data_IF_915714641964
#
_entry.id   IF_915714641964
#
_cell.length_a   1.000
_cell.length_b   1.000
_cell.length_c   1.000
_cell.angle_alpha   90.00
_cell.angle_beta   90.00
_cell.angle_gamma   90.00
#
_symmetry.space_group_name_H-M   'P 1'
#
loop_
_entity.id
_entity.type
_entity.pdbx_description
1 polymer ?
#
# COMPACT_ATOMS: atom_id res chain seq x y z
N UNK A 1 5.99 -35.92 -9.12
CA UNK A 1 5.78 -34.93 -8.12
C UNK A 1 6.35 -33.86 -7.74
N UNK A 2 5.23 -32.61 -7.88
CA UNK A 2 5.92 -31.17 -7.77
C UNK A 2 5.16 -30.64 -6.52
N UNK A 3 6.10 -29.94 -5.95
CA UNK A 3 5.57 -29.15 -4.95
C UNK A 3 4.35 -28.28 -5.25
N UNK A 4 3.58 -28.20 -4.11
CA UNK A 4 2.05 -27.75 -4.15
C UNK A 4 2.36 -26.47 -4.83
N UNK A 5 3.13 -25.55 -4.12
CA UNK A 5 2.82 -23.76 -4.38
C UNK A 5 3.01 -23.77 -6.00
N UNK A 6 4.16 -24.42 -6.62
CA UNK A 6 4.16 -24.66 -8.32
C UNK A 6 3.44 -24.91 -9.18
N UNK A 7 2.34 -26.33 -8.52
CA UNK A 7 1.55 -27.40 -9.15
C UNK A 7 0.43 -26.02 -9.02
N UNK A 8 0.23 -25.40 -7.79
CA UNK A 8 -0.98 -24.57 -7.97
C UNK A 8 -0.79 -23.15 -8.83
N UNK A 9 0.17 -22.35 -9.17
CA UNK A 9 1.01 -21.33 -10.00
C UNK A 9 0.98 -21.87 -11.29
N UNK A 10 1.16 -23.24 -11.70
CA UNK A 10 1.16 -23.80 -13.14
C UNK A 10 -0.21 -24.09 -13.69
N UNK A 11 -1.23 -24.90 -13.20
CA UNK A 11 -2.72 -24.85 -13.00
C UNK A 11 -3.49 -23.60 -12.75
N UNK A 12 -2.83 -22.43 -12.60
CA UNK A 12 -3.87 -21.42 -12.66
C UNK A 12 -4.91 -21.14 -10.75
N UNK A 13 -4.41 -22.03 -9.91
CA UNK A 13 -5.09 -22.20 -9.12
C UNK A 13 -4.70 -21.00 -8.10
N UNK A 14 -3.42 -20.25 -8.50
CA UNK A 14 -2.87 -19.26 -7.65
C UNK A 14 -2.02 -18.37 -8.76
N UNK A 15 -2.30 -17.28 -8.98
CA UNK A 15 -1.78 -15.88 -9.89
C UNK A 15 0.12 -15.99 -9.69
N UNK A 16 0.12 -16.97 -8.53
CA UNK A 16 2.02 -16.63 -8.23
C UNK A 16 2.15 -17.39 -7.06
N UNK A 17 4.02 -17.74 -7.32
CA UNK A 17 4.06 -19.00 -6.18
C UNK A 17 3.58 -18.25 -4.41
N UNK A 18 3.58 -16.62 -4.66
CA UNK A 18 3.96 -15.98 -3.29
C UNK A 18 2.41 -15.96 -3.00
N UNK A 19 1.45 -15.93 -3.78
CA UNK A 19 0.00 -16.12 -3.64
C UNK A 19 -0.32 -17.19 -2.81
N UNK A 20 0.32 -18.27 -3.72
CA UNK A 20 -0.15 -19.81 -2.96
C UNK A 20 0.48 -20.39 -2.23
N UNK A 21 1.78 -19.25 -1.66
CA UNK A 21 2.16 -19.65 -0.21
C UNK A 21 1.39 -19.13 1.03
N UNK A 22 1.27 -17.67 0.88
CA UNK A 22 -0.08 -17.38 1.77
C UNK A 22 -1.28 -17.77 1.81
N UNK A 23 -1.81 -18.29 1.08
CA UNK A 23 -3.31 -19.40 0.56
C UNK A 23 -2.87 -20.47 1.78
N UNK A 24 -1.81 -21.22 1.34
CA UNK A 24 -1.16 -22.40 2.11
C UNK A 24 -0.93 -22.32 3.49
N UNK A 25 -0.48 -20.79 3.95
CA UNK A 25 0.32 -20.49 4.99
C UNK A 25 -1.46 -20.22 5.86
N UNK A 26 -2.18 -19.71 5.19
CA UNK A 26 -3.80 -19.21 5.96
C UNK A 26 -4.27 -20.57 5.80
N UNK A 27 -4.38 -21.46 5.77
CA UNK A 27 -5.09 -23.25 5.19
C UNK A 27 -6.27 -22.87 4.71
N UNK A 28 -6.38 -22.11 3.68
CA UNK A 28 -7.47 -21.80 2.30
C UNK A 28 -6.85 -22.49 0.94
N UNK A 29 -5.84 -23.63 1.35
CA UNK A 29 -5.56 -24.81 0.22
C UNK A 29 -5.89 -26.20 0.67
N UNK A 30 -6.63 -26.56 -0.45
CA UNK A 30 -7.13 -28.28 0.31
C UNK A 30 -6.87 -29.24 -0.96
N UNK A 31 -6.51 -30.30 -1.19
CA UNK A 31 -5.85 -31.44 -1.68
C UNK A 31 -7.00 -32.33 -1.88
N UNK A 32 -7.74 -32.70 -2.50
CA UNK A 32 -8.46 -34.12 -1.75
C UNK A 32 -9.67 -33.77 -0.61
N UNK A 33 -9.69 -32.82 -0.44
CA UNK A 33 -10.22 -32.20 0.62
C UNK A 33 -9.12 -32.37 1.92
N UNK A 34 -8.08 -32.63 2.53
CA UNK A 34 -6.92 -32.54 2.83
C UNK A 34 -6.43 -31.09 2.98
N UNK A 35 -6.28 -30.28 4.27
CA UNK A 35 -5.92 -28.83 4.32
C UNK A 35 -4.23 -28.97 4.07
N UNK A 36 -4.16 -28.12 2.77
CA UNK A 36 -2.15 -28.12 2.85
C UNK A 36 -2.07 -27.20 3.96
N UNK A 37 -1.06 -27.20 5.04
CA UNK A 37 0.02 -26.11 5.35
C UNK A 37 1.22 -25.98 5.50
N UNK A 38 1.70 -26.72 4.27
CA UNK A 38 3.67 -26.92 3.88
C UNK A 38 3.43 -26.12 2.56
N UNK A 39 4.16 -25.74 2.18
CA UNK A 39 4.39 -24.96 0.65
C UNK A 39 5.72 -25.78 -0.15
N UNK A 40 6.11 -26.99 0.50
CA UNK A 40 6.58 -28.37 0.22
C UNK A 40 5.55 -29.26 -0.18
N UNK A 41 4.81 -29.58 0.38
CA UNK A 41 3.84 -30.78 0.18
C UNK A 41 4.21 -30.93 -1.46
N UNK A 42 4.01 -31.91 -1.74
CA UNK A 42 3.95 -32.50 -3.10
C UNK A 42 2.99 -33.56 -3.72
N UNK A 43 2.85 -33.00 -4.78
CA UNK A 43 1.60 -33.40 -5.16
C UNK A 43 1.97 -34.62 -6.86
N UNK A 44 1.07 -35.36 -7.03
CA UNK A 44 1.33 -36.54 -8.36
C UNK A 44 0.23 -35.86 -9.35
N UNK A 45 1.33 -34.96 -10.31
CA UNK A 45 0.74 -34.90 -11.43
C UNK A 45 0.18 -35.36 -12.67
N UNK A 46 0.40 -36.89 -12.28
CA UNK A 46 -0.19 -38.19 -12.70
C UNK A 46 -1.65 -38.34 -12.65
N UNK A 47 -1.85 -37.71 -11.70
CA UNK A 47 -3.47 -37.85 -11.12
C UNK A 47 -4.10 -36.44 -11.17
N UNK A 48 -5.68 -36.82 -11.06
CA UNK A 48 -6.15 -35.72 -11.49
C UNK A 48 -6.81 -35.50 -9.76
N UNK A 49 -6.63 -34.40 -9.15
CA UNK A 49 -6.52 -33.88 -7.60
C UNK A 49 -7.78 -33.25 -7.72
N UNK A 50 -8.50 -33.23 -6.50
CA UNK A 50 -9.61 -32.25 -6.45
C UNK A 50 -9.10 -31.12 -5.39
N UNK A 51 -8.32 -29.59 -6.21
CA UNK A 51 -7.81 -29.05 -5.45
C UNK A 51 -8.88 -27.38 -5.76
N UNK A 52 -8.91 -27.02 -4.00
CA UNK A 52 -9.13 -25.70 -3.91
C UNK A 52 -8.64 -24.80 -3.33
N UNK A 53 -8.29 -23.95 -4.19
CA UNK A 53 -7.13 -22.68 -3.44
C UNK A 53 -8.13 -21.12 -3.51
N UNK A 54 -8.00 -20.71 -2.31
CA UNK A 54 -9.38 -19.65 -2.16
C UNK A 54 -7.75 -18.42 -1.79
N UNK A 55 -7.83 -17.28 -2.48
CA UNK A 55 -6.42 -16.06 -2.24
C UNK A 55 -7.13 -15.57 -0.63
N UNK A 56 -5.70 -16.12 -0.10
CA UNK A 56 -5.95 -14.97 1.48
C UNK A 56 -5.64 -13.81 1.39
N UNK A 57 -5.83 -13.26 1.07
CA UNK A 57 -5.72 -12.22 0.67
C UNK A 57 -6.78 -11.38 -0.62
N UNK A 58 -7.77 -10.22 -0.13
CA UNK A 58 -8.79 -9.54 -0.85
C UNK A 58 -8.20 -8.76 -1.79
N UNK A 59 -7.00 -8.16 -1.78
CA UNK A 59 -6.14 -7.59 -2.84
C UNK A 59 -4.92 -7.98 -3.56
N UNK A 60 -4.62 -7.63 -4.57
CA UNK A 60 -3.46 -7.98 -5.37
C UNK A 60 -1.77 -8.48 -4.35
N UNK A 61 -2.00 -7.39 -3.59
CA UNK A 61 -0.87 -7.13 -2.20
C UNK A 61 -1.06 -6.66 -0.98
N UNK A 62 -0.43 -7.10 0.13
CA UNK A 62 -0.81 -6.77 1.60
C UNK A 62 -1.41 -5.15 1.78
N UNK A 63 -0.94 -4.42 0.92
CA UNK A 63 -0.69 -2.80 0.89
C UNK A 63 -2.29 -2.61 0.94
N UNK A 64 -3.21 -3.32 0.04
CA UNK A 64 -4.55 -2.81 0.16
C UNK A 64 -5.25 -3.42 1.21
N UNK A 65 -4.71 -4.21 2.27
CA UNK A 65 -5.44 -4.03 3.56
C UNK A 65 -4.71 -2.88 4.19
N UNK A 66 -4.02 -2.25 4.44
CA UNK A 66 -3.37 -0.93 4.71
C UNK A 66 -4.56 0.14 4.34
N UNK A 67 -4.77 0.04 3.16
CA UNK A 67 -5.13 1.33 2.59
C UNK A 67 -6.95 1.11 3.59
N UNK A 68 -7.37 -0.20 3.10
CA UNK A 68 -8.69 -0.41 3.34
C UNK A 68 -8.72 0.06 4.94
N UNK A 69 -8.27 -0.51 6.23
CA UNK A 69 -8.01 0.13 7.29
C UNK A 69 -7.97 1.76 7.32
N UNK A 70 -7.05 2.56 6.58
CA UNK A 70 -6.79 3.81 6.73
C UNK A 70 -8.45 4.71 6.06
N UNK A 71 -9.11 3.68 5.33
CA UNK A 71 -10.34 4.45 4.55
C UNK A 71 -11.45 4.81 5.41
N UNK A 72 -11.41 3.21 6.45
CA UNK A 72 -12.59 2.85 7.18
C UNK A 72 -12.30 3.78 8.13
N UNK A 73 -11.13 3.84 8.84
CA UNK A 73 -10.99 4.68 9.94
C UNK A 73 -11.06 5.84 10.01
N UNK A 74 -10.38 6.72 8.36
CA UNK A 74 -10.63 7.72 8.22
C UNK A 74 -12.02 8.31 7.62
N UNK A 75 -13.15 7.59 7.38
CA UNK A 75 -14.21 7.62 6.48
C UNK A 75 -14.02 8.13 5.36
N UNK A 76 -13.33 7.74 4.38
CA UNK A 76 -12.88 8.24 3.18
C UNK A 76 -13.39 6.93 2.32
N UNK A 77 -14.53 7.69 1.77
CA UNK A 77 -14.73 6.81 0.13
C UNK A 77 -14.60 7.39 -0.89
N UNK A 78 -13.81 6.62 -1.62
CA UNK A 78 -13.30 6.73 -2.85
C UNK A 78 -14.53 6.31 -3.89
N UNK A 79 -15.85 6.02 -3.97
CA UNK A 79 -16.43 5.58 -4.63
C UNK A 79 -17.21 6.88 -5.99
N UNK A 80 -16.95 6.72 -6.90
CA UNK A 80 -16.85 8.06 -7.91
C UNK A 80 -15.97 8.55 -8.02
N UNK A 81 -14.80 8.57 -7.52
CA UNK A 81 -13.70 9.70 -7.00
C UNK A 81 -12.16 9.13 -8.59
N UNK A 82 -11.72 10.12 -8.90
CA UNK A 82 -10.83 9.69 -9.61
C UNK A 82 -9.44 10.18 -8.41
N UNK A 83 -8.40 8.91 -8.46
CA UNK A 83 -7.44 8.70 -7.53
C UNK A 83 -5.96 8.66 -8.49
N UNK A 84 -5.04 9.14 -7.59
CA UNK A 84 -3.59 8.69 -7.89
C UNK A 84 -2.77 7.75 -6.60
N UNK A 85 -2.19 6.60 -6.59
CA UNK A 85 -1.46 5.63 -5.90
C UNK A 85 -0.41 6.15 -6.18
N UNK A 86 0.97 6.72 -5.64
CA UNK A 86 2.02 6.68 -5.81
C UNK A 86 2.79 5.87 -5.07
N UNK A 87 4.00 5.14 -5.48
CA UNK A 87 4.29 3.93 -5.01
C UNK A 87 3.22 2.91 -5.70
N UNK A 88 2.64 2.56 -6.76
CA UNK A 88 1.80 1.46 -6.62
C UNK A 88 2.29 0.07 -6.67
N UNK A 89 3.75 0.01 -6.90
CA UNK A 89 4.78 -1.17 -6.89
C UNK A 89 3.52 -2.33 -7.81
N UNK A 90 3.06 -3.72 -7.17
CA UNK A 90 2.24 -4.45 -7.29
C UNK A 90 0.80 -4.08 -7.72
N UNK A 91 0.71 -2.92 -7.03
CA UNK A 91 -1.06 -2.21 -6.67
C UNK A 91 -2.08 -2.42 -5.97
N UNK A 92 -1.44 -2.88 -4.80
CA UNK A 92 -2.68 -3.13 -3.87
C UNK A 92 -3.21 -2.07 -3.51
N UNK A 93 -2.55 -0.64 -3.05
CA UNK A 93 -3.85 0.82 -2.95
C UNK A 93 -4.67 0.49 -4.24
N UNK A 94 -3.93 0.62 -5.35
CA UNK A 94 -5.21 0.97 -6.57
C UNK A 94 -6.11 -0.03 -6.49
N UNK A 95 -5.84 -1.61 -6.36
CA UNK A 95 -6.67 -2.44 -6.09
C UNK A 95 -7.85 -2.14 -5.23
N UNK A 96 -7.44 -1.69 -4.26
CA UNK A 96 -8.18 -0.87 -3.15
C UNK A 96 -9.13 0.35 -3.19
N UNK A 97 -8.78 0.78 -4.19
CA UNK A 97 -9.46 1.92 -4.45
C UNK A 97 -10.34 1.68 -5.31
N UNK A 98 -10.30 0.73 -6.20
CA UNK A 98 -10.84 0.14 -7.30
C UNK A 98 -12.35 -0.70 -7.29
N UNK A 99 -11.87 -1.79 -6.00
CA UNK A 99 -13.13 -2.37 -5.27
C UNK A 99 -14.14 -1.51 -4.21
N UNK A 100 -13.40 -0.39 -3.76
CA UNK A 100 -13.97 0.76 -3.16
C UNK A 100 -14.46 2.14 -4.15
N UNK A 101 -14.51 1.39 -5.70
CA UNK A 101 -15.79 2.25 -6.61
C UNK A 101 -15.23 3.18 -6.89
N UNK A 102 -13.88 3.53 -7.29
CA UNK A 102 -12.43 4.58 -7.85
C UNK A 102 -13.18 4.20 -9.26
N UNK A 103 -13.53 5.82 -9.30
CA UNK A 103 -13.65 5.45 -11.26
C UNK A 103 -12.23 5.75 -12.10
N UNK A 104 -11.25 6.20 -11.67
CA UNK A 104 -10.19 6.24 -12.65
C UNK A 104 -8.50 6.33 -11.22
N UNK A 105 -7.71 5.40 -11.46
CA UNK A 105 -6.89 5.46 -10.29
C UNK A 105 -5.59 5.92 -11.55
N UNK A 106 -4.48 7.00 -11.14
CA UNK A 106 -3.48 7.35 -11.86
C UNK A 106 -2.36 6.07 -11.22
N UNK A 107 -1.69 5.02 -11.89
CA UNK A 107 -0.83 3.74 -10.33
C UNK A 107 0.38 4.21 -11.04
N UNK A 108 1.10 4.87 -10.17
CA UNK A 108 2.50 5.74 -10.03
C UNK A 108 3.70 5.08 -9.74
N UNK A 109 4.19 4.45 -10.28
CA UNK A 109 5.85 3.86 -9.35
C UNK A 109 6.92 4.25 -10.84
N UNK A 110 8.07 4.29 -9.66
CA UNK A 110 9.50 4.45 -10.47
C UNK A 110 10.01 3.24 -11.26
N UNK A 111 9.46 2.01 -10.53
CA UNK A 111 9.58 0.44 -11.04
C UNK A 111 8.84 0.70 -12.26
N UNK A 112 9.31 -0.52 -13.11
CA UNK A 112 8.72 -0.91 -14.44
C UNK A 112 8.23 -2.25 -14.23
N UNK A 113 7.27 -3.03 -15.17
CA UNK A 113 6.77 -4.34 -14.94
C UNK A 113 6.36 -4.63 -13.77
N UNK A 114 6.14 -4.42 -12.72
CA UNK A 114 5.71 -4.48 -11.14
C UNK A 114 3.56 -4.44 -11.46
N UNK A 115 3.13 -3.51 -11.63
CA UNK A 115 1.58 -3.72 -11.19
C UNK A 115 1.15 -4.97 -12.08
N UNK A 116 0.28 -5.22 -11.10
CA UNK A 116 -0.64 -6.13 -11.45
C UNK A 116 -0.88 -6.59 -12.94
N UNK A 117 -1.08 -7.75 -13.77
CA UNK A 117 -1.29 -7.71 -14.77
C UNK A 117 -2.94 -7.56 -15.10
N UNK A 118 -3.98 -7.91 -14.35
CA UNK A 118 -5.71 -7.56 -14.16
C UNK A 118 -5.83 -5.99 -14.17
N UNK A 119 -4.95 -5.30 -13.62
CA UNK A 119 -5.01 -3.98 -12.90
C UNK A 119 -4.55 -3.19 -14.08
N UNK A 120 -3.58 -3.89 -14.76
CA UNK A 120 -2.74 -2.87 -16.04
C UNK A 120 -3.70 -2.99 -16.93
N UNK A 121 -4.86 -3.94 -17.04
CA UNK A 121 -5.71 -4.09 -17.94
C UNK A 121 -7.41 -3.25 -18.13
N UNK A 122 -7.07 -2.89 -16.72
CA UNK A 122 -8.57 -2.45 -15.63
C UNK A 122 -8.46 -0.76 -16.45
N UNK A 123 -9.43 -0.68 -17.63
CA UNK A 123 -10.11 0.61 -18.11
C UNK A 123 -9.81 2.01 -17.25
N UNK A 124 -10.01 1.53 -16.58
CA UNK A 124 -10.12 2.88 -14.83
C UNK A 124 -8.66 2.94 -14.67
N UNK A 125 -7.29 2.33 -14.63
CA UNK A 125 -6.43 2.38 -14.42
C UNK A 125 -5.47 3.09 -15.75
N UNK A 126 -4.60 3.84 -15.17
CA UNK A 126 -3.60 4.69 -15.88
C UNK A 126 -2.54 4.09 -15.73
N UNK A 127 -1.59 2.99 -16.29
CA UNK A 127 -0.40 2.60 -15.26
C UNK A 127 0.96 3.85 -16.07
N UNK A 128 1.35 4.42 -15.09
CA UNK A 128 2.86 5.48 -15.16
C UNK A 128 3.69 5.04 -14.54
N UNK A 129 4.28 3.79 -14.80
CA UNK A 129 5.39 3.00 -14.57
C UNK A 129 6.64 3.84 -15.33
N UNK A 130 7.93 3.33 -14.28
CA UNK A 130 8.55 4.38 -14.94
C UNK A 130 9.10 5.84 -14.49
N UNK A 131 8.35 6.18 -13.56
CA UNK A 131 7.92 7.66 -13.10
C UNK A 131 8.32 8.16 -12.02
N UNK A 132 9.44 8.82 -11.81
CA UNK A 132 9.76 9.52 -10.73
C UNK A 132 8.89 10.58 -9.81
N UNK A 133 8.10 9.95 -9.14
CA UNK A 133 7.23 10.97 -8.06
C UNK A 133 7.69 12.10 -7.84
N UNK A 134 9.32 12.56 -7.95
CA UNK A 134 9.85 13.68 -7.34
C UNK A 134 9.34 15.05 -8.34
N UNK A 135 8.70 14.47 -9.69
CA UNK A 135 8.64 15.13 -10.82
C UNK A 135 7.54 15.32 -11.53
N UNK A 136 6.45 14.84 -10.39
CA UNK A 136 4.87 14.84 -10.64
C UNK A 136 4.77 16.32 -11.21
N UNK A 137 3.37 16.24 -12.16
CA UNK A 137 3.09 17.96 -12.29
C UNK A 137 2.03 17.12 -13.25
N UNK A 138 0.92 18.05 -13.75
CA UNK A 138 -0.64 18.50 -14.50
C UNK A 138 -0.02 17.69 -16.18
N UNK A 139 1.42 17.17 -16.46
CA UNK A 139 1.31 17.07 -17.51
C UNK A 139 1.29 15.22 -17.53
N UNK A 140 2.03 14.64 -16.52
CA UNK A 140 1.84 13.47 -15.98
C UNK A 140 0.69 12.89 -15.68
N UNK A 141 0.27 13.91 -14.46
CA UNK A 141 -1.19 13.61 -13.88
C UNK A 141 -2.04 14.75 -14.82
N UNK A 142 -2.76 14.75 -15.52
CA UNK A 142 -3.20 15.79 -16.56
C UNK A 142 -4.94 16.39 -15.62
N UNK A 143 -5.38 15.39 -15.08
CA UNK A 143 -6.50 15.30 -14.22
C UNK A 143 -6.86 15.81 -12.65
N UNK A 144 -7.43 16.73 -12.10
CA UNK A 144 -7.47 16.77 -10.97
C UNK A 144 -7.95 15.70 -10.08
N UNK A 145 -7.37 14.89 -8.99
CA UNK A 145 -7.72 14.02 -8.30
C UNK A 145 -8.03 14.59 -7.01
N UNK A 146 -8.89 13.55 -6.88
CA UNK A 146 -9.92 13.34 -5.55
C UNK A 146 -9.07 13.14 -3.98
N UNK A 147 -8.63 11.91 -4.61
CA UNK A 147 -7.56 11.44 -3.41
C UNK A 147 -6.79 10.69 -4.09
N UNK A 148 -5.13 11.40 -3.37
CA UNK A 148 -3.63 10.92 -3.31
C UNK A 148 -3.58 9.84 -1.91
N UNK A 149 -3.16 8.52 -2.40
CA UNK A 149 -2.52 7.76 -1.43
C UNK A 149 -1.18 7.59 -1.81
N UNK A 150 -0.38 7.34 -1.20
CA UNK A 150 0.94 7.26 -1.13
C UNK A 150 1.41 6.20 -0.41
N UNK A 151 2.27 5.03 -0.77
CA UNK A 151 3.32 3.73 0.07
C UNK A 151 4.69 3.78 -0.61
N UNK A 152 5.93 4.85 -0.97
CA UNK A 152 7.17 4.97 -1.18
C UNK A 152 7.86 3.72 -0.25
N UNK A 153 9.08 3.53 -0.88
CA UNK A 153 10.02 3.08 -0.01
C UNK A 153 11.60 3.54 -0.67
N UNK A 154 12.33 3.48 0.30
CA UNK A 154 14.01 3.99 -0.15
C UNK A 154 13.91 5.28 -0.58
N UNK A 155 13.25 5.75 -0.13
CA UNK A 155 13.07 7.55 -0.44
C UNK A 155 11.87 8.24 0.63
N UNK A 156 12.42 9.38 1.22
CA UNK A 156 11.53 10.11 2.51
C UNK A 156 10.43 11.07 1.34
N UNK A 157 9.52 10.62 2.07
CA UNK A 157 8.09 11.34 1.59
C UNK A 157 8.18 12.95 1.38
N UNK A 158 9.43 13.44 1.84
CA UNK A 158 9.34 14.77 2.04
C UNK A 158 9.41 15.50 0.89
N UNK A 159 10.35 14.72 -0.05
CA UNK A 159 10.86 14.98 -1.58
C UNK A 159 9.70 14.93 -2.39
N UNK A 160 8.44 14.10 -2.32
CA UNK A 160 7.57 14.22 -3.14
C UNK A 160 6.34 14.84 -2.56
N UNK A 161 6.30 14.93 -1.45
CA UNK A 161 5.20 15.81 -0.87
C UNK A 161 4.57 17.62 -1.66
N UNK A 162 6.04 17.75 -2.18
CA UNK A 162 5.96 19.55 -2.72
C UNK A 162 5.06 19.54 -4.17
N UNK A 163 5.02 18.23 -4.94
CA UNK A 163 4.15 18.15 -6.08
C UNK A 163 2.76 17.96 -5.96
N UNK A 164 2.11 17.63 -4.67
CA UNK A 164 1.20 16.81 -4.41
C UNK A 164 -0.15 18.05 -4.61
N UNK A 165 0.04 19.04 -4.50
CA UNK A 165 -0.76 20.52 -4.23
C UNK A 165 -1.14 20.74 -5.81
N UNK A 166 -0.40 20.34 -6.76
CA UNK A 166 -0.37 20.67 -8.10
C UNK A 166 -1.64 19.93 -8.65
N UNK A 167 -1.57 18.40 -8.31
CA UNK A 167 -2.39 17.72 -8.85
C UNK A 167 -3.87 17.11 -7.43
N UNK A 168 -3.60 17.82 -6.86
CA UNK A 168 -4.67 17.60 -5.37
C UNK A 168 -5.90 18.52 -5.75
N UNK A 169 -7.46 17.85 -6.29
CA UNK A 169 -8.46 19.18 -5.57
C UNK A 169 -8.36 19.94 -4.50
N UNK A 170 -8.88 20.98 -4.50
CA UNK A 170 -8.99 21.63 -3.47
C UNK A 170 -9.84 21.35 -2.04
N UNK A 171 -10.85 20.20 -2.04
CA UNK A 171 -11.01 19.60 -1.08
C UNK A 171 -10.92 18.03 -1.76
N UNK A 172 -9.54 17.93 -1.68
CA UNK A 172 -9.30 16.46 -2.29
C UNK A 172 -8.42 15.84 -0.90
N UNK A 173 -8.54 14.74 -0.57
CA UNK A 173 -7.70 14.20 0.48
C UNK A 173 -6.32 13.41 -0.08
N UNK A 174 -5.06 13.54 1.35
CA UNK A 174 -4.12 13.40 0.68
C UNK A 174 -4.06 11.76 2.05
N UNK A 175 -4.15 10.73 1.81
CA UNK A 175 -3.24 9.64 2.68
C UNK A 175 -1.71 9.15 2.27
N UNK A 176 -1.37 8.44 3.55
CA UNK A 176 0.16 8.23 3.36
C UNK A 176 0.82 7.30 4.29
N UNK A 177 1.02 6.26 3.93
CA UNK A 177 1.79 5.38 4.65
C UNK A 177 3.05 5.69 5.64
N UNK A 178 3.29 6.22 6.30
CA UNK A 178 4.63 6.96 6.92
C UNK A 178 5.45 5.63 7.36
N UNK A 179 6.58 5.33 6.94
CA UNK A 179 7.48 4.46 7.10
C UNK A 179 8.78 4.69 7.87
N UNK A 180 8.77 4.51 9.10
CA UNK A 180 9.67 5.40 10.39
C UNK A 180 11.05 5.30 9.57
N UNK A 181 11.72 4.07 8.76
CA UNK A 181 13.03 3.78 8.29
C UNK A 181 13.55 4.45 7.42
N UNK A 182 12.63 5.52 6.50
CA UNK A 182 12.75 6.24 5.59
C UNK A 182 12.44 7.49 5.83
N UNK A 183 12.49 7.88 6.91
CA UNK A 183 12.01 9.28 7.31
C UNK A 183 12.81 9.64 8.22
N UNK A 184 12.99 9.07 9.54
CA UNK A 184 14.12 8.87 10.45
C UNK A 184 15.59 8.88 10.15
N UNK A 185 16.96 9.50 10.61
CA UNK A 185 18.25 9.41 10.33
C UNK A 185 18.47 7.73 10.23
N UNK A 186 19.85 7.99 9.76
CA UNK A 186 20.40 6.77 9.74
C UNK A 186 21.07 6.02 11.24
N UNK A 187 21.03 6.80 11.63
CA UNK A 187 21.35 6.72 13.48
C UNK A 187 20.39 5.87 14.28
N UNK A 188 19.13 6.44 13.57
CA UNK A 188 17.97 5.79 14.23
C UNK A 188 17.52 4.24 13.97
N UNK A 189 18.49 3.73 12.60
CA UNK A 189 17.71 2.74 12.28
C UNK A 189 18.58 1.36 12.81
N UNK A 190 18.20 0.56 13.68
CA UNK A 190 18.71 -0.86 14.17
C UNK A 190 18.88 -1.92 13.20
N UNK A 191 19.33 -2.67 13.83
CA UNK A 191 20.06 -4.07 13.00
C UNK A 191 19.11 -4.44 12.11
N UNK A 192 19.23 -5.06 10.55
CA UNK A 192 17.57 -5.20 10.04
C UNK A 192 16.86 -4.42 9.71
N UNK A 193 17.44 -3.03 9.57
CA UNK A 193 16.83 -1.80 9.10
C UNK A 193 15.52 -1.65 9.70
N UNK A 194 15.33 -1.90 11.07
CA UNK A 194 14.18 -1.44 11.84
C UNK A 194 14.36 -0.43 12.94
N UNK A 195 13.35 0.63 12.89
CA UNK A 195 13.25 1.91 13.78
C UNK A 195 12.64 1.16 14.93
N UNK A 196 13.68 0.55 16.29
CA UNK A 196 12.87 0.11 17.48
C UNK A 196 12.27 1.31 18.39
N UNK A 197 12.84 2.74 18.88
CA UNK A 197 12.70 3.37 19.73
C UNK A 197 11.22 4.43 19.02
N UNK A 198 10.38 4.65 19.77
CA UNK A 198 9.15 4.96 19.76
C UNK A 198 9.33 6.54 19.60
N UNK A 199 10.32 7.31 20.31
CA UNK A 199 10.94 8.89 19.83
C UNK A 199 11.19 8.78 18.81
N UNK A 200 11.78 7.80 18.05
CA UNK A 200 12.07 7.58 16.59
C UNK A 200 11.29 7.80 15.75
N UNK A 201 9.97 6.55 16.04
CA UNK A 201 9.06 6.88 15.22
C UNK A 201 8.30 8.16 15.41
N UNK A 202 7.97 8.58 15.86
CA UNK A 202 7.27 10.37 16.47
C UNK A 202 8.19 11.16 15.57
N UNK A 203 9.09 11.09 15.77
CA UNK A 203 10.28 12.28 14.87
C UNK A 203 10.13 11.77 13.45
N UNK A 204 9.60 10.74 12.69
CA UNK A 204 9.57 10.55 11.28
C UNK A 204 8.19 11.11 11.11
N UNK A 205 7.03 10.65 12.04
CA UNK A 205 5.45 11.33 11.50
C UNK A 205 5.78 13.21 11.62
N UNK A 206 6.48 13.08 12.84
CA UNK A 206 6.61 14.75 12.85
C UNK A 206 7.31 15.81 11.39
N UNK A 207 8.02 14.88 11.37
CA UNK A 207 9.05 15.29 10.11
C UNK A 207 8.08 14.97 8.28
N UNK A 208 7.20 14.12 8.61
CA UNK A 208 6.42 14.58 7.44
C UNK A 208 5.59 15.27 7.34
N UNK A 209 5.29 14.94 8.65
CA UNK A 209 3.51 16.61 8.62
C UNK A 209 4.11 17.96 8.27
N UNK A 210 5.89 18.37 8.93
CA UNK A 210 6.01 19.68 8.82
C UNK A 210 6.30 19.62 7.05
N UNK A 211 6.42 18.41 6.50
CA UNK A 211 6.98 18.89 4.92
C UNK A 211 5.25 19.46 4.61
N UNK A 212 4.30 18.68 5.09
CA UNK A 212 2.81 18.41 4.65
C UNK A 212 2.30 20.39 4.67
N UNK A 213 2.77 20.65 6.34
CA UNK A 213 2.10 21.80 6.22
C UNK A 213 3.01 22.86 5.40
N UNK A 214 4.16 22.66 5.29
CA UNK A 214 5.14 23.68 4.69
C UNK A 214 4.31 23.61 2.95
N UNK A 215 3.68 22.65 2.63
CA UNK A 215 2.92 22.37 1.45
C UNK A 215 1.18 22.65 1.51
N UNK A 216 0.70 23.34 2.50
CA UNK A 216 -0.82 23.50 2.64
C UNK A 216 -1.02 22.38 2.92
N UNK A 217 -0.74 21.36 3.35
CA UNK A 217 -1.56 20.05 3.93
C UNK A 217 -1.49 19.82 5.31
N UNK A 218 -2.53 19.80 5.99
CA UNK A 218 -2.65 20.10 7.46
C UNK A 218 -3.12 18.38 7.62
N UNK A 219 -2.43 17.75 8.76
CA UNK A 219 -2.91 16.34 9.08
C UNK A 219 -4.03 16.61 9.71
N UNK A 220 -5.23 15.83 9.87
CA UNK A 220 -6.63 15.71 9.87
C UNK A 220 -6.52 14.30 11.16
N UNK A 221 -5.96 13.46 10.65
CA UNK A 221 -5.95 11.84 11.40
C UNK A 221 -4.79 11.00 11.13
N UNK A 222 -4.45 10.58 12.12
CA UNK A 222 -3.20 9.65 12.15
C UNK A 222 -3.72 8.23 12.61
N UNK A 223 -3.81 7.14 12.44
CA UNK A 223 -3.65 5.63 12.78
C UNK A 223 -1.80 4.90 13.13
N UNK A 224 -1.76 3.95 14.00
CA UNK A 224 -0.73 3.04 13.49
C UNK A 224 -1.36 1.70 12.63
N UNK A 225 -0.61 2.13 11.61
CA UNK A 225 -0.72 0.67 10.81
C UNK A 225 -1.41 -1.02 11.44
N UNK A 226 -2.47 -1.77 10.80
CA UNK A 226 -3.07 -2.64 11.37
C UNK A 226 -1.46 -3.69 11.25
N UNK A 227 -1.30 -3.72 10.19
CA UNK A 227 -0.30 -4.36 9.61
C UNK A 227 1.11 -3.56 9.48
N UNK A 228 2.27 -4.64 10.22
CA UNK A 228 4.08 -3.92 10.27
C UNK A 228 4.07 -4.27 8.71
N UNK A 229 5.47 -3.65 8.58
CA UNK A 229 6.11 -3.24 6.95
C UNK A 229 6.41 -5.31 7.17
N UNK A 230 7.21 -5.40 6.14
CA UNK A 230 7.74 -6.50 5.60
C UNK A 230 8.95 -6.74 6.32
N UNK A 231 9.44 -5.85 6.82
CA UNK A 231 10.82 -6.22 7.54
C UNK A 231 10.43 -6.19 8.94
N UNK A 232 9.16 -5.64 9.19
CA UNK A 232 8.59 -5.66 10.74
C UNK A 232 8.47 -4.70 10.94
N UNK A 233 8.99 -3.16 10.56
CA UNK A 233 8.48 -1.72 11.09
C UNK A 233 7.32 -1.79 11.32
N UNK A 234 7.27 -0.76 12.51
CA UNK A 234 5.83 -0.07 13.03
C UNK A 234 5.54 0.85 11.72
N UNK A 235 4.36 1.29 11.28
CA UNK A 235 4.26 2.03 10.60
C UNK A 235 2.99 2.52 10.21
N UNK A 236 3.04 3.92 10.06
CA UNK A 236 1.45 4.82 10.39
C UNK A 236 0.78 5.57 9.29
N UNK A 237 -0.79 6.04 9.47
CA UNK A 237 -1.16 6.56 8.44
C UNK A 237 -1.58 7.46 8.60
N UNK A 238 -2.00 8.10 7.73
CA UNK A 238 -2.36 9.47 8.00
C UNK A 238 -3.10 10.44 7.05
N UNK A 239 -3.84 11.22 7.30
CA UNK A 239 -4.46 11.96 6.46
C UNK A 239 -4.23 13.15 6.54
N UNK A 240 -4.23 13.89 5.23
CA UNK A 240 -4.18 15.23 5.22
C UNK A 240 -5.16 16.01 4.74
N UNK A 241 -5.54 17.27 4.41
CA UNK A 241 -6.48 18.12 3.83
C UNK A 241 -5.82 19.47 3.68
N UNK A 242 -5.75 20.05 2.48
CA UNK A 242 -5.64 21.14 2.46
C UNK A 242 -6.22 22.67 3.64
N UNK A 243 -7.27 22.32 4.28
CA UNK A 243 -7.60 23.25 5.48
C UNK A 243 -6.78 22.68 6.54
N UNK A 244 -6.47 24.10 6.98
CA UNK A 244 -5.77 24.47 8.12
C UNK A 244 -6.57 23.17 9.75
N UNK A 245 -5.56 22.93 10.47
CA UNK A 245 -6.42 21.83 11.38
C UNK A 245 -4.86 22.35 12.93
N UNK A 246 -5.63 23.01 13.88
CA UNK A 246 -4.53 23.42 14.56
C UNK A 246 -4.62 22.20 15.57
N UNK A 247 -5.43 21.25 15.25
CA UNK A 247 -5.12 20.17 16.66
C UNK A 247 -4.35 19.53 16.03
N UNK A 248 -3.17 19.45 15.09
CA UNK A 248 -1.83 18.49 14.65
C UNK A 248 -1.02 17.79 15.60
N UNK A 249 -0.89 18.59 16.33
CA UNK A 249 0.64 18.43 17.94
C UNK A 249 -1.01 16.75 18.80
N UNK A 250 -1.99 17.51 19.04
CA UNK A 250 -2.83 16.38 19.25
C UNK A 250 -3.55 15.56 18.97
N UNK A 251 -3.20 15.27 17.87
CA UNK A 251 -3.61 13.67 16.90
C UNK A 251 -2.35 13.05 16.99
N UNK A 252 -1.12 14.18 16.55
CA UNK A 252 0.15 12.93 16.92
C UNK A 252 0.24 12.76 18.28
N UNK A 253 0.19 13.38 19.37
CA UNK A 253 0.03 12.58 20.70
C UNK A 253 -0.84 11.62 21.26
N UNK A 254 -1.10 11.72 20.49
CA UNK A 254 -2.96 10.55 20.71
C UNK A 254 -2.45 9.03 20.68
N UNK A 255 -1.21 8.90 19.34
CA UNK A 255 -1.54 8.16 19.04
C UNK A 255 -0.20 7.05 19.44
N UNK A 256 -0.04 5.69 19.54
CA UNK A 256 0.75 4.45 20.43
C UNK A 256 1.93 4.58 19.35
N UNK A 257 3.46 4.73 19.72
CA UNK A 257 4.64 4.27 19.28
C UNK A 257 5.66 3.21 19.38
N UNK A 258 4.58 2.40 20.02
CA UNK A 258 5.68 0.92 20.79
C UNK A 258 5.50 0.11 19.57
#
# INVERSE_FOLDING_TARGET
MTRIDVYLTQNGFAKSRESAHRSIEAGLVTVDGVVIKKASFKVDETVEHDVVCTDALPYVGRGGLKLEAALDAFAIDPNGKICADIGASTGGFTDCLLKRGAIKVFAIDSGRDQLDFDLRRDPRVISLEGVNARYLNTEIVPDTVDIIVMDVSFISQTLIIPRLGQILADNGVFITLIKPQFECGREAIGKGGIVKQPRHRLSAVRRVTAACAENGLFLTNLIRSPIVGGDGNVEFLALYTKRNNELQERIISGVDYN
#
